data_IF_394833897863
#
_entry.id   IF_394833897863
#
_cell.length_a   1.000
_cell.length_b   1.000
_cell.length_c   1.000
_cell.angle_alpha   90.00
_cell.angle_beta   90.00
_cell.angle_gamma   90.00
#
_symmetry.space_group_name_H-M   'P 1'
#
loop_
_entity.id
_entity.type
_entity.pdbx_description
1 polymer ?
#
# COMPACT_ATOMS: atom_id res chain seq x y z
N UNK A 1 -15.82 -22.44 -43.87
CA UNK A 1 -14.80 -21.39 -44.16
C UNK A 1 -15.28 -20.38 -43.88
N UNK A 2 -15.23 -19.82 -42.55
CA UNK A 2 -16.12 -18.49 -42.09
C UNK A 2 -15.40 -17.34 -42.36
N UNK A 3 -15.53 -16.63 -42.66
CA UNK A 3 -14.75 -15.01 -43.54
C UNK A 3 -15.47 -14.35 -42.16
N UNK A 4 -14.60 -12.95 -41.39
CA UNK A 4 -15.06 -12.16 -40.76
C UNK A 4 -15.55 -11.07 -41.63
N UNK A 5 -17.07 -10.67 -41.57
CA UNK A 5 -17.94 -9.34 -42.46
C UNK A 5 -17.27 -8.37 -41.69
N UNK A 6 -15.94 -7.34 -42.15
CA UNK A 6 -15.72 -6.31 -41.91
C UNK A 6 -16.90 -5.48 -42.90
N UNK A 7 -17.35 -5.11 -41.49
CA UNK A 7 -18.23 -3.74 -41.88
C UNK A 7 -17.99 -2.24 -42.37
N UNK A 8 -17.86 -2.20 -43.78
CA UNK A 8 -16.94 -1.34 -44.40
C UNK A 8 -17.42 0.09 -44.03
N UNK A 9 -17.14 1.28 -43.41
CA UNK A 9 -17.86 2.15 -42.67
C UNK A 9 -16.87 3.51 -44.58
N UNK A 10 -17.84 3.45 -45.16
CA UNK A 10 -17.64 4.55 -46.07
C UNK A 10 -17.06 5.71 -45.57
N UNK A 11 -15.92 6.40 -45.63
CA UNK A 11 -15.05 7.43 -45.29
C UNK A 11 -16.00 8.72 -45.89
N UNK A 12 -17.76 9.31 -45.35
CA UNK A 12 -17.56 10.69 -45.71
C UNK A 12 -16.86 11.87 -45.17
N UNK A 13 -15.80 11.65 -45.81
CA UNK A 13 -14.50 12.54 -45.46
C UNK A 13 -15.43 14.09 -45.30
N UNK A 14 -16.25 14.19 -44.66
CA UNK A 14 -16.50 15.37 -44.38
C UNK A 14 -15.43 16.05 -43.55
N UNK A 15 -14.91 16.83 -44.29
CA UNK A 15 -13.54 18.15 -43.88
C UNK A 15 -14.11 18.84 -42.85
N UNK A 16 -14.22 18.07 -41.88
CA UNK A 16 -13.42 19.08 -40.70
C UNK A 16 -12.17 19.90 -40.90
N UNK A 17 -12.55 21.02 -41.83
CA UNK A 17 -11.33 22.83 -41.47
C UNK A 17 -11.10 22.75 -39.93
N UNK A 18 -10.15 22.57 -39.54
CA UNK A 18 -9.45 23.12 -38.23
C UNK A 18 -9.44 24.57 -38.84
N UNK A 19 -9.96 26.09 -38.04
CA UNK A 19 -9.55 27.38 -38.66
C UNK A 19 -7.74 27.11 -38.53
N UNK A 20 -7.35 26.85 -39.59
CA UNK A 20 -5.92 27.83 -39.99
C UNK A 20 -5.62 29.01 -39.00
N UNK A 21 -4.60 29.06 -38.21
CA UNK A 21 -4.53 30.51 -37.42
C UNK A 21 -3.75 31.28 -38.41
N UNK A 22 -4.12 32.48 -39.50
CA UNK A 22 -3.27 33.44 -40.22
C UNK A 22 -2.01 33.55 -38.95
N UNK A 23 -1.09 33.61 -39.21
CA UNK A 23 0.95 34.19 -38.91
C UNK A 23 0.52 35.54 -39.31
N UNK A 24 0.30 36.21 -38.73
CA UNK A 24 0.26 38.01 -39.34
C UNK A 24 2.07 38.34 -38.38
N UNK A 25 2.73 38.29 -39.41
CA UNK A 25 3.97 38.36 -38.59
C UNK A 25 3.46 39.90 -38.62
N UNK A 26 4.01 40.33 -37.61
CA UNK A 26 4.18 42.12 -36.99
C UNK A 26 4.49 42.59 -35.42
N UNK A 27 6.01 42.87 -35.61
CA UNK A 27 6.43 42.83 -34.93
C UNK A 27 6.41 43.92 -33.40
N UNK A 28 6.85 43.85 -32.75
CA UNK A 28 7.31 44.38 -30.87
C UNK A 28 5.64 44.04 -30.30
N UNK A 29 5.68 43.15 -29.57
CA UNK A 29 6.02 43.12 -27.80
C UNK A 29 6.27 41.74 -27.28
N UNK A 30 7.15 41.46 -27.04
CA UNK A 30 7.71 40.42 -26.03
C UNK A 30 6.87 40.53 -24.51
N UNK A 31 5.47 40.22 -24.66
CA UNK A 31 4.92 40.27 -23.19
C UNK A 31 4.94 38.66 -23.12
N UNK A 32 5.82 38.01 -22.21
CA UNK A 32 6.21 36.98 -21.34
C UNK A 32 4.73 36.41 -21.26
N UNK A 33 3.81 35.85 -21.35
CA UNK A 33 2.65 35.70 -20.87
C UNK A 33 2.85 33.88 -21.18
N UNK A 34 3.59 33.60 -20.12
CA UNK A 34 3.31 32.12 -19.17
C UNK A 34 1.95 31.61 -19.43
N UNK A 35 1.52 30.70 -20.24
CA UNK A 35 0.40 30.11 -20.33
C UNK A 35 -0.02 29.56 -18.74
N UNK A 36 -1.03 30.15 -18.11
CA UNK A 36 -1.21 29.44 -16.93
C UNK A 36 -1.02 27.84 -16.86
N UNK A 37 -0.50 26.97 -16.13
CA UNK A 37 -0.26 25.66 -16.31
C UNK A 37 -1.03 25.20 -16.39
N UNK A 38 -2.07 24.62 -17.26
CA UNK A 38 -3.70 24.02 -16.97
C UNK A 38 -2.98 22.82 -16.26
N UNK A 39 -3.97 22.77 -15.25
CA UNK A 39 -4.45 21.83 -14.07
C UNK A 39 -4.52 20.32 -15.05
N UNK A 40 -3.91 19.58 -15.60
CA UNK A 40 -3.97 18.58 -16.28
C UNK A 40 -4.48 17.88 -15.12
N UNK A 41 -6.44 17.40 -15.60
CA UNK A 41 -6.98 16.27 -14.48
C UNK A 41 -6.52 15.13 -14.67
N UNK A 42 -5.25 14.69 -13.94
CA UNK A 42 -4.25 13.82 -13.54
C UNK A 42 -5.96 12.45 -13.58
N UNK A 43 -5.23 11.23 -13.82
CA UNK A 43 -6.42 10.00 -13.37
C UNK A 43 -5.75 10.03 -11.91
N UNK A 44 -6.83 9.43 -11.29
CA UNK A 44 -6.57 8.80 -9.96
C UNK A 44 -5.23 7.69 -9.72
N UNK A 45 -4.56 7.55 -8.46
CA UNK A 45 -3.30 7.29 -8.74
C UNK A 45 -3.13 6.02 -8.87
N UNK A 46 -2.92 5.49 -10.02
CA UNK A 46 -2.36 4.49 -10.70
C UNK A 46 -1.62 3.35 -9.23
N UNK A 47 -0.75 3.96 -8.81
CA UNK A 47 0.25 3.21 -7.96
C UNK A 47 -0.58 2.62 -6.66
N UNK A 48 -1.85 3.02 -6.40
CA UNK A 48 -2.27 2.35 -4.91
C UNK A 48 -3.02 1.22 -5.69
N UNK A 49 -3.88 1.29 -6.63
CA UNK A 49 -4.80 0.08 -7.24
C UNK A 49 -3.46 -0.93 -7.68
N UNK A 50 -2.22 -0.88 -8.37
CA UNK A 50 -1.03 -1.60 -8.41
C UNK A 50 -0.65 -2.45 -7.12
N UNK A 51 -0.40 -1.72 -6.13
CA UNK A 51 0.10 -2.13 -4.74
C UNK A 51 -1.45 -3.13 -4.05
N UNK A 52 -2.51 -2.39 -4.04
CA UNK A 52 -3.81 -3.73 -3.83
C UNK A 52 -3.75 -4.31 -4.13
N UNK A 53 -3.16 -4.61 -5.71
CA UNK A 53 -3.58 -6.26 -6.40
C UNK A 53 -2.86 -7.20 -5.88
N UNK A 54 -1.77 -5.87 -5.81
CA UNK A 54 -0.27 -6.98 -5.26
C UNK A 54 -0.55 -7.99 -3.76
N UNK A 55 -1.03 -6.73 -3.02
CA UNK A 55 -1.65 -6.98 -1.44
C UNK A 55 -2.33 -8.18 -1.98
N UNK A 56 -3.32 -8.72 -2.48
CA UNK A 56 -4.59 -9.13 -2.83
C UNK A 56 -3.83 -10.70 -2.69
N UNK A 57 -2.11 -10.75 -3.46
CA UNK A 57 -1.75 -12.17 -3.49
C UNK A 57 -1.15 -12.63 -2.07
N UNK A 58 -0.80 -11.67 -1.58
CA UNK A 58 -0.05 -12.31 -0.47
C UNK A 58 -1.36 -12.40 0.91
N UNK A 59 -2.31 -11.61 0.58
CA UNK A 59 -3.85 -12.00 1.38
C UNK A 59 -4.08 -13.34 1.14
N UNK A 60 -4.27 -13.49 -0.12
CA UNK A 60 -4.58 -14.89 -0.76
C UNK A 60 -3.67 -16.53 -0.26
N UNK A 61 -2.62 -16.18 -0.37
CA UNK A 61 -1.63 -16.80 0.03
C UNK A 61 -1.56 -17.26 1.62
N UNK A 62 -2.16 -16.36 2.56
CA UNK A 62 -2.09 -16.30 3.92
C UNK A 62 -3.31 -17.15 4.52
N UNK A 63 -4.64 -16.93 3.74
CA UNK A 63 -5.88 -16.87 4.21
C UNK A 63 -6.42 -18.15 3.42
N UNK A 64 -6.37 -18.15 1.87
CA UNK A 64 -6.77 -18.73 1.38
C UNK A 64 -5.83 -20.34 1.30
N UNK A 65 -4.86 -19.65 0.64
CA UNK A 65 -3.73 -21.22 0.52
C UNK A 65 -3.03 -21.64 2.09
N UNK A 66 -3.70 -20.27 2.73
CA UNK A 66 -3.06 -21.01 4.21
C UNK A 66 -1.46 -21.51 4.67
N UNK A 67 -0.81 -20.50 2.78
CA UNK A 67 0.81 -20.98 2.98
C UNK A 67 1.53 -20.84 4.10
N UNK A 68 1.28 -19.84 5.63
CA UNK A 68 1.98 -19.10 6.45
C UNK A 68 1.79 -19.96 7.86
N UNK A 69 0.60 -21.63 7.26
CA UNK A 69 0.01 -22.35 8.49
C UNK A 69 1.38 -22.95 9.65
N UNK A 70 1.91 -23.81 8.24
CA UNK A 70 3.44 -24.60 9.36
C UNK A 70 3.93 -23.44 9.90
N UNK A 71 4.22 -22.54 9.41
CA UNK A 71 5.54 -21.55 9.91
C UNK A 71 4.65 -20.67 10.85
N UNK A 72 3.35 -20.19 11.22
CA UNK A 72 3.08 -19.78 12.16
C UNK A 72 2.94 -20.22 12.93
N UNK A 73 2.39 -21.70 13.27
CA UNK A 73 2.43 -22.85 13.77
C UNK A 73 4.17 -23.34 14.97
N UNK A 74 4.81 -23.19 14.15
CA UNK A 74 6.16 -23.84 14.97
C UNK A 74 6.22 -22.69 15.51
N UNK A 75 6.08 -21.15 15.20
CA UNK A 75 5.97 -20.24 16.56
C UNK A 75 5.74 -20.12 17.74
N UNK A 76 4.37 -20.34 17.64
CA UNK A 76 3.39 -20.96 18.31
C UNK A 76 3.98 -21.83 19.02
N UNK A 77 4.45 -22.76 18.81
CA UNK A 77 5.45 -24.00 19.73
C UNK A 77 6.08 -23.95 20.18
N UNK A 78 7.02 -22.44 20.32
CA UNK A 78 8.24 -22.33 20.59
C UNK A 78 9.26 -23.29 19.57
N UNK A 79 9.36 -23.86 18.25
CA UNK A 79 10.05 -24.77 17.78
C UNK A 79 10.57 -23.58 16.83
N UNK A 80 10.18 -22.55 16.41
CA UNK A 80 10.93 -21.57 15.42
C UNK A 80 11.01 -20.29 16.09
N UNK A 81 11.91 -19.75 16.13
CA UNK A 81 12.65 -18.59 16.46
C UNK A 81 11.94 -17.47 15.74
N UNK A 82 11.29 -16.22 16.31
CA UNK A 82 10.87 -15.09 15.88
C UNK A 82 11.52 -13.80 16.80
N UNK A 83 12.04 -13.50 15.48
CA UNK A 83 12.61 -11.74 15.28
C UNK A 83 11.00 -10.56 16.43
N UNK A 84 9.96 -11.13 15.98
CA UNK A 84 9.10 -10.42 16.47
C UNK A 84 8.23 -10.66 17.64
N UNK A 85 8.32 -12.13 18.38
CA UNK A 85 7.92 -12.69 19.26
C UNK A 85 9.37 -12.20 20.19
N UNK A 86 10.56 -11.72 19.73
CA UNK A 86 11.85 -11.61 21.16
C UNK A 86 11.22 -9.83 21.37
N UNK A 87 11.17 -8.95 20.22
CA UNK A 87 10.94 -8.03 20.72
C UNK A 87 9.58 -7.98 21.07
N UNK A 88 8.65 -7.63 20.55
CA UNK A 88 7.19 -8.35 21.57
C UNK A 88 7.76 -8.60 23.09
N UNK A 89 8.28 -9.06 23.62
CA UNK A 89 9.04 -9.49 24.60
C UNK A 89 9.74 -8.35 25.61
N UNK A 90 10.40 -8.01 24.80
CA UNK A 90 11.18 -6.83 25.43
C UNK A 90 10.78 -5.06 25.42
N UNK A 91 10.13 -4.82 24.44
CA UNK A 91 9.80 -3.42 24.58
C UNK A 91 7.73 -3.09 24.00
N UNK A 92 7.10 -2.92 24.53
CA UNK A 92 5.50 -2.84 24.31
C UNK A 92 6.01 -1.90 23.38
N UNK A 93 5.95 -2.32 22.03
CA UNK A 93 5.99 -1.27 20.27
C UNK A 93 4.27 -1.07 20.66
N UNK A 94 4.39 0.34 20.43
CA UNK A 94 2.98 0.35 19.47
C UNK A 94 3.63 0.51 17.57
N UNK A 95 3.36 -0.86 17.65
CA UNK A 95 3.80 -0.74 16.00
C UNK A 95 2.54 -0.20 15.35
N UNK A 96 3.28 0.76 14.46
CA UNK A 96 2.24 0.97 13.66
C UNK A 96 1.85 0.45 12.42
N UNK A 97 0.56 -0.51 12.55
CA UNK A 97 0.19 -1.74 12.19
C UNK A 97 -0.11 -1.52 10.12
N UNK A 98 -0.31 0.00 10.36
CA UNK A 98 -0.87 0.90 9.12
C UNK A 98 0.08 0.62 7.95
N UNK A 99 1.79 0.06 8.19
CA UNK A 99 2.10 0.29 6.81
C UNK A 99 2.46 -0.49 5.59
N UNK A 100 1.81 -1.66 6.06
CA UNK A 100 2.32 -2.87 4.75
C UNK A 100 0.82 -2.89 3.66
N UNK A 101 -0.86 -3.46 4.45
CA UNK A 101 -1.65 -3.58 4.00
C UNK A 101 -2.76 -2.23 3.95
N UNK A 102 -3.07 -1.24 2.94
CA UNK A 102 -3.82 0.25 2.92
C UNK A 102 -5.39 -0.72 2.91
N UNK A 103 -5.87 -1.18 2.77
CA UNK A 103 -6.86 -1.62 2.58
C UNK A 103 -7.40 -2.21 3.79
N UNK A 104 -7.98 -1.83 4.59
CA UNK A 104 -8.85 -2.30 6.15
C UNK A 104 -9.23 -3.56 6.34
N UNK A 105 -10.32 -3.70 4.40
CA UNK A 105 -10.93 -5.46 4.22
C UNK A 105 -10.44 -6.00 4.18
N UNK A 106 -8.78 -6.01 3.64
CA UNK A 106 -7.80 -6.82 3.45
C UNK A 106 -7.12 -7.12 5.14
N UNK A 107 -7.07 -6.19 6.08
CA UNK A 107 -6.26 -6.20 6.89
C UNK A 107 -7.27 -7.04 7.86
N UNK A 108 -8.21 -6.94 7.85
CA UNK A 108 -9.60 -7.78 8.69
C UNK A 108 -9.69 -9.17 8.43
N UNK A 109 -9.37 -9.83 7.10
CA UNK A 109 -9.34 -10.71 6.54
C UNK A 109 -8.31 -11.28 6.94
N UNK A 110 -6.97 -10.90 7.45
CA UNK A 110 -5.60 -11.51 7.64
C UNK A 110 -5.92 -11.39 9.30
N UNK A 111 -6.51 -10.72 9.89
CA UNK A 111 -6.32 -10.30 11.59
C UNK A 111 -7.77 -11.36 11.90
N UNK A 112 -8.53 -12.16 11.03
CA UNK A 112 -9.44 -12.39 11.79
C UNK A 112 -8.97 -13.77 11.19
N UNK A 113 -8.63 -14.74 10.38
CA UNK A 113 -7.69 -15.51 10.25
C UNK A 113 -6.61 -15.91 11.40
N UNK A 114 -5.66 -14.90 11.80
CA UNK A 114 -4.55 -15.04 12.86
C UNK A 114 -5.20 -15.24 13.82
N UNK A 115 -6.36 -14.54 14.13
CA UNK A 115 -7.23 -15.03 15.60
C UNK A 115 -7.45 -16.27 15.54
N UNK A 116 -8.22 -16.95 14.32
CA UNK A 116 -8.48 -18.29 14.75
C UNK A 116 -7.24 -19.20 14.68
N UNK A 117 -5.93 -19.24 13.88
CA UNK A 117 -4.94 -20.01 13.62
C UNK A 117 -4.37 -20.04 15.35
N UNK A 118 -4.60 -18.25 15.88
CA UNK A 118 -3.91 -18.48 17.35
C UNK A 118 -4.84 -19.35 18.71
N UNK A 119 -6.06 -19.28 18.02
CA UNK A 119 -6.89 -19.92 18.85
C UNK A 119 -7.06 -21.52 18.82
N UNK A 120 -6.65 -21.77 17.75
CA UNK A 120 -6.60 -23.63 17.63
C UNK A 120 -5.11 -23.83 18.05
N UNK A 121 -3.89 -23.75 18.02
CA UNK A 121 -2.86 -23.79 18.52
C UNK A 121 -3.02 -23.22 20.46
N UNK A 122 -3.75 -22.12 21.11
CA UNK A 122 -3.68 -21.68 21.86
C UNK A 122 -4.44 -22.48 23.06
N UNK A 123 -5.64 -22.97 22.69
CA UNK A 123 -5.94 -23.97 23.14
C UNK A 123 -5.53 -24.96 23.70
N UNK A 124 -3.86 -25.18 22.89
CA UNK A 124 -3.51 -26.21 23.86
C UNK A 124 -2.11 -25.70 24.02
N UNK A 125 -1.64 -25.28 25.40
CA UNK A 125 -1.38 -24.57 26.49
C UNK A 125 0.20 -24.19 25.71
N UNK A 126 -0.12 -22.86 25.26
CA UNK A 126 0.86 -21.69 25.59
C UNK A 126 1.68 -21.31 26.72
N UNK A 127 2.99 -21.31 26.47
CA UNK A 127 3.93 -20.55 27.91
C UNK A 127 3.77 -19.03 28.36
N UNK A 128 2.80 -18.48 26.88
CA UNK A 128 2.64 -17.17 27.29
C UNK A 128 0.46 -16.79 27.59
N UNK A 129 1.05 -17.32 29.26
CA UNK A 129 -0.68 -17.81 29.98
C UNK A 129 -1.31 -16.63 30.26
N UNK A 130 -0.68 -14.87 30.28
CA UNK A 130 -1.35 -13.81 30.80
C UNK A 130 -1.05 -12.81 29.64
N UNK A 131 -0.56 -12.94 28.33
CA UNK A 131 -0.61 -11.74 27.56
C UNK A 131 -2.36 -11.49 26.57
N UNK A 132 -2.16 -10.45 26.50
CA UNK A 132 -3.30 -10.02 25.26
C UNK A 132 -3.49 -10.77 23.55
N UNK A 133 -4.17 -11.60 23.51
CA UNK A 133 -4.29 -12.42 22.62
C UNK A 133 -4.35 -11.35 21.43
N UNK A 134 -5.06 -10.17 21.54
CA UNK A 134 -4.66 -9.38 20.56
C UNK A 134 -3.63 -8.88 20.21
N UNK A 135 -3.11 -8.19 21.28
CA UNK A 135 -1.69 -7.73 21.30
C UNK A 135 -0.44 -8.72 20.41
N UNK A 136 -0.78 -10.04 21.15
CA UNK A 136 0.17 -11.14 20.29
C UNK A 136 -0.61 -11.27 18.98
N UNK A 137 -1.44 -11.83 18.10
CA UNK A 137 -1.85 -11.36 17.56
C UNK A 137 -1.01 -10.29 16.37
N UNK A 138 -1.13 -9.13 17.02
CA UNK A 138 -1.17 -7.60 16.41
C UNK A 138 0.29 -7.87 15.91
N UNK A 139 1.40 -7.63 17.14
CA UNK A 139 2.84 -7.54 17.33
C UNK A 139 3.43 -8.68 16.79
N UNK A 140 3.29 -10.05 16.64
CA UNK A 140 3.92 -11.04 16.37
C UNK A 140 3.57 -11.94 15.04
N UNK A 141 2.12 -12.30 15.06
CA UNK A 141 1.52 -12.94 14.49
C UNK A 141 1.40 -12.39 12.76
N UNK A 142 0.93 -11.01 12.92
CA UNK A 142 0.77 -10.82 11.63
C UNK A 142 1.45 -10.00 10.90
N UNK A 143 2.79 -9.38 11.56
CA UNK A 143 4.00 -8.84 10.75
C UNK A 143 4.77 -10.21 10.44
N UNK A 144 4.97 -11.53 10.99
CA UNK A 144 5.35 -12.96 10.54
C UNK A 144 4.42 -13.37 9.65
N UNK A 145 3.48 -13.12 9.11
CA UNK A 145 2.55 -14.03 8.68
C UNK A 145 2.65 -13.13 7.33
N UNK A 146 2.69 -11.51 7.32
CA UNK A 146 2.92 -10.76 6.00
C UNK A 146 4.39 -11.20 5.47
N UNK A 147 5.61 -11.28 6.28
CA UNK A 147 6.80 -11.46 5.96
C UNK A 147 7.25 -12.53 4.91
N UNK A 148 6.13 -13.99 5.30
CA UNK A 148 6.50 -14.82 5.13
C UNK A 148 5.81 -15.30 3.78
N UNK A 149 4.71 -14.28 3.91
CA UNK A 149 3.66 -14.17 2.41
C UNK A 149 4.54 -13.59 1.43
N UNK A 150 5.65 -12.48 1.39
CA UNK A 150 6.00 -11.88 1.61
C UNK A 150 7.45 -12.61 0.45
N UNK A 151 8.04 -13.30 1.17
CA UNK A 151 9.60 -14.15 0.94
C UNK A 151 8.63 -15.44 0.04
N UNK A 152 7.25 -15.81 0.12
CA UNK A 152 7.08 -16.89 -1.00
C UNK A 152 6.37 -16.41 -2.19
N UNK A 153 5.59 -15.32 -2.29
CA UNK A 153 4.92 -14.81 -2.87
C UNK A 153 5.75 -13.78 -4.21
N UNK A 154 6.95 -12.87 -3.52
CA UNK A 154 7.96 -12.66 -4.22
C UNK A 154 9.44 -13.73 -4.64
N UNK A 155 9.27 -14.67 -4.27
CA UNK A 155 10.41 -15.46 -4.36
C UNK A 155 11.88 -14.90 -4.05
N UNK A 156 11.44 -14.49 -2.51
CA UNK A 156 12.61 -13.68 -2.32
C UNK A 156 12.99 -14.04 -0.65
N UNK A 157 14.77 -14.41 -0.32
CA UNK A 157 14.81 -14.51 1.00
C UNK A 157 13.80 -13.74 2.05
N UNK A 158 13.94 -14.30 3.35
CA UNK A 158 12.95 -13.76 4.80
C UNK A 158 13.78 -12.67 4.71
N UNK A 159 14.73 -12.43 4.80
CA UNK A 159 15.68 -11.05 5.05
C UNK A 159 15.07 -10.00 4.20
N UNK A 160 15.08 -10.55 2.97
CA UNK A 160 14.78 -9.29 2.03
C UNK A 160 13.31 -8.65 2.57
N UNK A 161 12.54 -9.91 2.96
CA UNK A 161 10.85 -9.55 2.79
C UNK A 161 10.79 -8.86 3.95
N UNK A 162 12.04 -8.85 5.25
CA UNK A 162 11.52 -8.53 6.49
C UNK A 162 12.43 -6.58 6.03
N UNK A 163 12.71 -6.45 5.68
CA UNK A 163 13.12 -5.09 5.37
C UNK A 163 12.24 -4.83 4.05
N UNK A 164 12.08 -5.45 3.47
CA UNK A 164 10.37 -4.38 2.97
C UNK A 164 8.94 -4.62 3.37
N UNK A 165 8.90 -5.70 4.32
CA UNK A 165 7.98 -4.98 5.62
C UNK A 165 8.18 -3.76 6.17
N UNK A 166 9.32 -3.59 6.50
CA UNK A 166 9.68 -2.46 7.61
C UNK A 166 9.82 -1.35 6.80
N UNK A 167 10.34 -1.19 5.56
CA UNK A 167 10.46 -0.20 5.06
C UNK A 167 9.03 0.05 4.23
N UNK A 168 7.62 -0.81 4.15
CA UNK A 168 6.47 -0.18 3.43
C UNK A 168 6.79 -0.15 2.37
N UNK A 169 5.34 -0.30 1.47
CA UNK A 169 5.63 0.04 0.04
C UNK A 169 6.16 1.09 -0.46
N UNK A 170 7.12 1.36 -1.38
CA UNK A 170 7.53 2.58 -2.24
C UNK A 170 6.30 3.09 -2.49
N UNK A 171 6.21 4.72 -1.84
CA UNK A 171 5.78 6.13 -2.10
C UNK A 171 6.00 6.68 -3.12
N UNK A 172 5.21 7.30 -4.18
CA UNK A 172 5.34 7.57 -5.20
C UNK A 172 5.73 9.20 -5.11
N UNK A 173 6.76 9.95 -6.10
CA UNK A 173 6.84 11.09 -5.80
C UNK A 173 6.04 12.10 -5.84
N UNK A 174 5.16 12.43 -6.54
CA UNK A 174 3.69 13.26 -6.22
C UNK A 174 3.16 12.97 -4.44
N UNK A 175 2.86 11.30 -4.19
CA UNK A 175 1.95 11.51 -2.82
C UNK A 175 3.41 11.85 -2.08
N UNK A 176 4.34 11.68 -2.31
CA UNK A 176 5.38 12.10 -1.25
C UNK A 176 5.09 13.79 -1.30
N UNK A 177 5.17 14.31 -2.22
CA UNK A 177 5.21 16.03 -2.49
C UNK A 177 3.70 16.54 -2.26
N UNK A 178 2.31 15.80 -1.94
CA UNK A 178 1.46 16.24 -1.31
C UNK A 178 1.22 16.08 0.05
N UNK A 179 1.93 14.99 0.33
CA UNK A 179 2.52 14.90 2.09
C UNK A 179 3.03 15.89 2.58
N UNK A 180 4.64 16.00 1.83
CA UNK A 180 5.42 17.40 2.24
C UNK A 180 4.56 18.69 2.59
N UNK A 181 3.67 18.73 1.69
CA UNK A 181 2.87 20.07 1.36
C UNK A 181 2.06 20.11 2.82
N UNK A 182 1.33 18.89 2.74
CA UNK A 182 -0.02 18.70 3.87
C UNK A 182 0.87 19.07 5.35
N UNK A 183 2.25 18.29 5.49
CA UNK A 183 2.92 18.54 6.78
C UNK A 183 3.82 20.15 7.01
N UNK A 184 3.65 20.55 5.81
CA UNK A 184 4.30 22.14 5.97
C UNK A 184 3.02 22.83 6.06
N UNK A 185 1.94 22.97 5.87
CA UNK A 185 0.69 23.79 5.96
C UNK A 185 0.21 23.47 7.67
N UNK A 186 0.29 21.87 7.97
CA UNK A 186 -0.09 21.99 9.35
C UNK A 186 1.10 22.84 10.06
N UNK A 187 2.18 22.64 10.10
CA UNK A 187 3.44 23.29 10.49
C UNK A 187 3.03 24.61 11.17
N UNK A 188 3.04 25.25 9.40
CA UNK A 188 2.34 27.07 9.90
C UNK A 188 1.53 27.37 10.55
N UNK A 189 0.46 26.41 10.57
CA UNK A 189 -0.85 26.72 10.86
C UNK A 189 -0.96 26.75 12.76
N UNK A 190 0.08 25.56 13.11
CA UNK A 190 0.40 25.31 14.42
C UNK A 190 1.38 26.25 15.06
N UNK A 191 2.18 27.44 14.10
CA UNK A 191 2.49 28.46 14.28
C UNK A 191 2.12 29.40 14.56
N UNK A 192 0.89 29.53 13.48
CA UNK A 192 0.10 30.52 13.65
C UNK A 192 -0.39 30.73 15.34
N UNK A 193 -0.99 29.22 15.44
CA UNK A 193 -1.64 29.51 16.94
C UNK A 193 -1.18 29.17 18.08
N UNK A 194 0.08 29.22 18.16
CA UNK A 194 0.74 29.85 19.29
C UNK A 194 1.02 31.28 19.24
N UNK A 195 1.31 31.88 18.20
CA UNK A 195 1.29 33.16 18.32
C UNK A 195 -0.16 34.29 18.29
N UNK A 196 -1.42 33.61 18.55
CA UNK A 196 -2.31 34.00 18.61
C UNK A 196 -3.03 33.61 20.07
N UNK A 197 -1.97 33.25 21.10
CA UNK A 197 -2.38 32.87 22.34
C UNK A 197 -1.60 33.50 23.30
N UNK A 198 -0.47 34.23 22.85
CA UNK A 198 0.01 35.36 23.28
C UNK A 198 -0.65 36.69 23.35
#
# INVERSE_FOLDING_TARGET
>A
MSTPARKDSFHTLSQMSFPQMEVLDNGELLAEITPPKQEKKILPDRTRAARDKANKRIVEFIVKAKGADEHLRSILKSQKQSRWLRKSLKTPQYLILETYLEDDYQQDLVLNYLKKVYREVGAKKLPVKNRDSAKFVLEVLFPEAIIYAISAVDQVDYKTAEEKYINGPPVGKREREEFEKEIQEKKQNCAKKTRSHL
#
